data_IF_615547205451
#
_entry.id   IF_615547205451
#
_cell.length_a   1.000
_cell.length_b   1.000
_cell.length_c   1.000
_cell.angle_alpha   90.00
_cell.angle_beta   90.00
_cell.angle_gamma   90.00
#
_symmetry.space_group_name_H-M   'P 1'
#
loop_
_entity.id
_entity.type
_entity.pdbx_description
1 polymer ?
#
# COMPACT_ATOMS: atom_id res chain seq x y z
N UNK A 1 -23.16 2.29 -8.60
CA UNK A 1 -21.72 2.97 -8.75
C UNK A 1 -21.85 2.73 -10.54
N UNK A 2 -22.46 4.55 -10.35
CA UNK A 2 -22.83 5.23 -11.65
C UNK A 2 -21.20 5.16 -12.27
N UNK A 3 -20.66 4.45 -13.74
CA UNK A 3 -19.57 5.10 -14.15
C UNK A 3 -19.17 6.17 -14.76
N UNK A 4 -20.05 7.50 -14.37
CA UNK A 4 -19.63 8.99 -14.36
C UNK A 4 -19.08 9.73 -13.31
N UNK A 5 -19.19 8.47 -11.83
CA UNK A 5 -18.09 9.61 -10.74
C UNK A 5 -16.47 9.19 -10.75
N UNK A 6 -16.57 8.87 -12.24
CA UNK A 6 -15.02 8.87 -12.48
C UNK A 6 -14.88 10.29 -12.62
N UNK A 7 -13.81 10.67 -11.44
CA UNK A 7 -12.64 12.11 -11.44
C UNK A 7 -12.69 12.22 -12.82
N UNK A 8 -12.69 13.49 -14.00
CA UNK A 8 -12.13 13.64 -14.96
C UNK A 8 -11.20 13.96 -14.93
N UNK A 9 -9.94 13.47 -16.08
CA UNK A 9 -9.15 13.06 -16.42
C UNK A 9 -8.01 14.19 -15.99
N UNK A 10 -8.76 15.69 -16.23
CA UNK A 10 -8.03 17.09 -15.90
C UNK A 10 -8.07 16.78 -13.91
N UNK A 11 -8.84 16.75 -13.49
CA UNK A 11 -8.94 16.59 -11.85
C UNK A 11 -7.85 15.53 -11.62
N UNK A 12 -6.78 14.95 -11.88
CA UNK A 12 -5.81 14.17 -11.86
C UNK A 12 -4.55 14.84 -11.73
N UNK A 13 -4.56 15.73 -12.27
CA UNK A 13 -3.51 17.28 -12.67
C UNK A 13 -3.61 17.70 -11.52
N UNK A 14 -4.57 18.36 -11.02
CA UNK A 14 -4.98 19.01 -9.45
C UNK A 14 -4.53 18.44 -8.33
N UNK A 15 -4.26 16.94 -8.07
CA UNK A 15 -3.85 16.05 -7.09
C UNK A 15 -2.20 15.89 -7.32
N UNK A 16 -1.89 16.35 -6.18
CA UNK A 16 -0.53 15.88 -5.68
C UNK A 16 -0.05 14.00 -5.75
N UNK A 17 0.14 13.86 -7.08
CA UNK A 17 0.31 12.79 -7.49
C UNK A 17 1.92 11.99 -6.57
N UNK A 18 1.77 11.01 -5.96
CA UNK A 18 3.59 10.67 -5.74
C UNK A 18 4.34 10.21 -6.72
N UNK A 19 4.99 10.58 -6.61
CA UNK A 19 6.23 9.60 -7.75
C UNK A 19 6.41 8.55 -6.96
N UNK A 20 6.37 7.25 -8.18
CA UNK A 20 6.57 5.79 -7.74
C UNK A 20 7.52 5.63 -6.51
N UNK A 21 8.90 6.39 -6.82
CA UNK A 21 9.73 6.95 -5.18
C UNK A 21 8.56 6.49 -4.05
N UNK A 22 8.53 7.71 -3.86
CA UNK A 22 7.80 8.20 -2.60
C UNK A 22 6.57 6.84 -1.94
N UNK A 23 6.20 6.79 -3.53
CA UNK A 23 4.37 5.88 -2.94
C UNK A 23 5.18 4.32 -2.89
N UNK A 24 6.46 4.12 -3.42
CA UNK A 24 7.11 2.85 -2.21
C UNK A 24 7.70 3.05 -1.07
N UNK A 25 8.48 4.38 -0.90
CA UNK A 25 8.74 4.95 0.42
C UNK A 25 7.84 4.79 1.65
N UNK A 26 6.33 5.44 1.13
CA UNK A 26 5.27 5.79 1.76
C UNK A 26 5.41 4.04 2.11
N UNK A 27 4.91 3.28 1.60
CA UNK A 27 4.55 2.28 1.59
C UNK A 27 5.03 1.11 2.39
N UNK A 28 6.08 1.12 2.28
CA UNK A 28 7.78 0.52 2.83
C UNK A 28 7.67 0.92 4.29
N UNK A 29 7.11 2.16 4.54
CA UNK A 29 7.50 2.33 5.90
C UNK A 29 5.79 2.20 6.76
N UNK A 30 4.89 1.80 6.37
CA UNK A 30 3.46 1.47 6.31
C UNK A 30 3.68 -0.12 6.87
N UNK A 31 4.37 -0.80 6.38
CA UNK A 31 4.57 -2.06 6.29
C UNK A 31 5.41 -2.51 7.40
N UNK A 32 6.85 -1.05 7.97
CA UNK A 32 7.32 -1.97 8.69
C UNK A 32 6.46 -1.10 10.40
N UNK A 33 5.96 -0.50 10.25
CA UNK A 33 4.88 0.17 11.32
C UNK A 33 3.79 -0.92 11.50
N UNK A 34 3.27 -1.61 10.42
CA UNK A 34 2.32 -2.75 10.88
C UNK A 34 2.87 -3.91 10.82
N UNK A 35 4.12 -4.69 11.19
CA UNK A 35 4.88 -5.42 11.19
C UNK A 35 5.11 -5.21 12.33
N UNK A 36 5.94 -4.04 13.34
CA UNK A 36 5.99 -3.83 13.97
C UNK A 36 4.90 -4.02 15.30
N UNK A 37 3.75 -3.70 14.71
CA UNK A 37 2.94 -4.31 15.95
C UNK A 37 2.07 -5.30 16.13
N UNK A 38 2.58 -6.25 15.06
CA UNK A 38 2.23 -7.61 14.98
C UNK A 38 2.94 -8.48 16.10
N UNK A 39 4.85 -7.90 16.30
CA UNK A 39 5.71 -8.17 17.12
C UNK A 39 4.98 -7.84 18.96
N UNK A 40 3.91 -6.58 18.84
CA UNK A 40 3.56 -6.31 20.24
C UNK A 40 3.08 -7.49 21.16
N UNK A 41 2.96 -7.77 22.33
CA UNK A 41 2.68 -8.45 23.61
C UNK A 41 0.96 -8.21 23.06
N UNK A 42 0.04 -7.74 22.67
CA UNK A 42 -1.17 -7.53 22.34
C UNK A 42 -1.15 -7.65 20.93
N UNK A 43 -0.65 -7.90 20.02
CA UNK A 43 -0.97 -8.22 18.57
C UNK A 43 -1.91 -9.36 18.58
N UNK A 44 -2.75 -9.25 17.24
CA UNK A 44 -4.07 -9.46 17.26
C UNK A 44 -3.56 -11.36 16.99
N UNK A 45 -4.23 -11.93 17.15
CA UNK A 45 -4.10 -13.84 16.90
C UNK A 45 -5.51 -14.45 15.94
N UNK A 46 -5.01 -15.45 15.94
CA UNK A 46 -5.94 -16.14 14.97
C UNK A 46 -6.51 -15.78 13.68
N UNK A 47 -7.67 -15.42 12.88
CA UNK A 47 -8.03 -15.68 11.66
C UNK A 47 -7.63 -13.39 11.25
N UNK A 48 -7.43 -13.00 12.54
CA UNK A 48 -7.46 -11.57 12.34
C UNK A 48 -5.90 -11.24 12.03
N UNK A 49 -4.99 -12.36 12.35
CA UNK A 49 -3.77 -11.85 12.64
C UNK A 49 -3.54 -12.45 10.68
N UNK A 50 -4.04 -13.97 10.18
CA UNK A 50 -3.64 -14.34 8.79
C UNK A 50 -4.23 -13.08 8.28
N UNK A 51 -5.66 -13.13 8.38
CA UNK A 51 -5.90 -11.71 7.45
C UNK A 51 -4.63 -10.29 7.45
N UNK A 52 -4.06 -10.07 8.50
CA UNK A 52 -3.46 -8.56 8.93
C UNK A 52 -2.06 -9.38 8.07
N UNK A 53 -1.69 -10.41 7.96
CA UNK A 53 -0.24 -10.99 7.14
C UNK A 53 -0.63 -11.19 5.91
N UNK A 54 -1.79 -11.77 5.15
CA UNK A 54 -1.84 -11.65 4.11
C UNK A 54 -2.01 -10.22 3.25
N UNK A 55 -2.69 -9.09 3.61
CA UNK A 55 -2.72 -8.07 3.29
C UNK A 55 -0.91 -7.42 3.13
N UNK A 56 -0.22 -7.48 4.28
CA UNK A 56 1.19 -7.28 4.67
C UNK A 56 1.85 -8.09 3.07
N UNK A 57 1.60 -9.53 2.81
CA UNK A 57 2.40 -10.02 1.35
C UNK A 57 1.74 -8.89 0.32
N UNK A 58 0.35 -8.86 -0.13
CA UNK A 58 0.00 -7.52 -1.00
C UNK A 58 0.65 -6.54 -1.30
N UNK A 59 0.83 -5.72 0.36
CA UNK A 59 2.02 -4.44 0.06
C UNK A 59 3.22 -4.68 -0.23
N UNK A 60 3.81 -5.63 0.14
CA UNK A 60 5.36 -6.39 -0.41
C UNK A 60 5.10 -6.16 -1.64
N UNK A 61 4.49 -7.00 -1.98
CA UNK A 61 4.66 -7.01 -3.49
C UNK A 61 4.19 -5.74 -4.37
N UNK A 62 3.29 -5.23 -4.12
CA UNK A 62 3.07 -3.73 -4.99
C UNK A 62 3.75 -2.62 -4.51
N UNK A 63 4.57 -2.80 -3.43
CA UNK A 63 6.18 -1.96 -3.42
C UNK A 63 7.54 -2.71 -4.28
N UNK A 64 7.39 -3.80 -4.49
CA UNK A 64 8.33 -4.58 -5.53
C UNK A 64 7.74 -4.34 -6.93
N UNK A 65 6.47 -4.04 -7.34
CA UNK A 65 5.84 -3.58 -8.61
C UNK A 65 6.25 -2.13 -8.62
N UNK A 66 6.52 -1.48 -8.01
CA UNK A 66 6.37 0.31 -8.04
C UNK A 66 8.33 0.12 -7.84
N UNK A 67 8.74 -0.49 -7.70
CA UNK A 67 10.68 -0.90 -7.38
C UNK A 67 10.90 -1.37 -9.11
N UNK A 68 10.82 -2.23 -8.85
CA UNK A 68 10.92 -3.00 -10.08
C UNK A 68 10.23 -2.71 -11.94
N UNK A 69 9.09 -1.97 -11.76
CA UNK A 69 9.00 -1.25 -12.40
C UNK A 69 9.86 -0.14 -13.20
N UNK A 70 10.84 0.38 -12.77
CA UNK A 70 12.06 1.21 -13.06
C UNK A 70 12.99 0.42 -14.48
N UNK A 71 12.50 -0.96 -15.07
CA UNK A 71 12.73 -1.17 -16.07
C UNK A 71 11.91 -1.35 -17.16
N UNK A 72 11.55 -0.20 -17.51
CA UNK A 72 10.52 0.10 -18.97
C UNK A 72 10.65 1.27 -19.58
#
# INVERSE_FOLDING_TARGET
MDPRERIPHDDWADQDLLTRSEAAQRLTAEIAEVNASLQKPDAPVGEHRELIERRLNGLREAVRHLTEGTQG
#
